data_IF_701797292802
#
_entry.id   IF_701797292802
#
_cell.length_a   1.000
_cell.length_b   1.000
_cell.length_c   1.000
_cell.angle_alpha   90.00
_cell.angle_beta   90.00
_cell.angle_gamma   90.00
#
_symmetry.space_group_name_H-M   'P 1'
#
loop_
_entity.id
_entity.type
_entity.pdbx_description
1 polymer ?
#
# COMPACT_ATOMS: atom_id res chain seq x y z
N UNK A 1 20.22 -12.98 -18.30
CA UNK A 1 20.86 -12.86 -17.20
C UNK A 1 19.95 -12.47 -16.06
N UNK A 2 19.88 -10.72 -16.21
CA UNK A 2 19.18 -10.28 -15.12
C UNK A 2 17.93 -10.07 -15.51
N UNK A 3 17.08 -10.09 -16.49
CA UNK A 3 15.70 -10.12 -17.41
C UNK A 3 15.30 -11.58 -16.35
N UNK A 4 15.85 -12.63 -16.66
CA UNK A 4 15.54 -14.08 -16.67
C UNK A 4 15.69 -14.29 -15.14
N UNK A 5 16.51 -13.46 -14.63
CA UNK A 5 16.94 -13.60 -13.33
C UNK A 5 15.20 -12.94 -12.24
N UNK A 6 14.63 -12.09 -13.23
CA UNK A 6 13.74 -11.36 -12.28
C UNK A 6 11.98 -12.25 -12.49
N UNK A 7 12.46 -12.90 -13.58
CA UNK A 7 11.52 -13.68 -14.34
C UNK A 7 11.21 -15.19 -13.36
N UNK A 8 12.07 -15.24 -12.66
CA UNK A 8 11.97 -16.58 -11.77
C UNK A 8 11.26 -16.23 -10.34
N UNK A 9 10.54 -17.34 -10.22
CA UNK A 9 9.53 -17.12 -9.26
C UNK A 9 10.53 -17.80 -7.91
N UNK A 10 10.11 -17.45 -6.97
CA UNK A 10 10.75 -17.60 -5.48
C UNK A 10 9.96 -17.69 -4.38
N UNK A 11 8.34 -17.90 -4.54
CA UNK A 11 7.82 -17.49 -3.74
C UNK A 11 7.13 -18.73 -3.50
N UNK A 12 6.87 -19.65 -4.54
CA UNK A 12 6.58 -21.30 -4.02
C UNK A 12 7.29 -22.33 -3.28
N UNK A 13 8.67 -21.60 -3.28
CA UNK A 13 9.30 -22.19 -2.79
C UNK A 13 9.28 -21.79 -1.32
N UNK A 14 8.81 -20.49 -0.69
CA UNK A 14 8.85 -20.44 0.50
C UNK A 14 6.86 -21.53 1.08
N UNK A 15 6.33 -20.82 0.26
CA UNK A 15 4.81 -21.92 0.35
C UNK A 15 5.49 -23.66 0.92
N UNK A 16 5.68 -23.95 -0.06
CA UNK A 16 6.10 -25.39 0.39
C UNK A 16 6.79 -25.43 1.77
N UNK A 17 7.83 -24.80 1.84
CA UNK A 17 8.56 -24.96 3.15
C UNK A 17 7.81 -25.08 4.37
N UNK A 18 6.90 -24.12 4.45
CA UNK A 18 6.05 -23.81 5.29
C UNK A 18 4.52 -24.73 5.30
N UNK A 19 4.14 -25.17 4.50
CA UNK A 19 2.61 -25.97 4.33
C UNK A 19 2.88 -26.73 5.84
N UNK A 20 3.49 -27.58 5.59
CA UNK A 20 3.53 -28.51 6.54
C UNK A 20 3.90 -28.79 7.60
N UNK A 21 4.58 -27.25 8.16
CA UNK A 21 5.50 -27.18 9.29
C UNK A 21 4.11 -26.29 10.30
N UNK A 22 3.54 -27.39 10.79
CA UNK A 22 2.72 -27.72 12.30
C UNK A 22 2.94 -26.70 13.31
N UNK A 23 4.64 -26.73 13.67
CA UNK A 23 5.20 -25.85 14.48
C UNK A 23 5.31 -24.14 14.55
N UNK A 24 5.28 -23.97 12.75
CA UNK A 24 5.45 -22.56 13.16
C UNK A 24 4.67 -21.62 13.32
N UNK A 25 5.03 -20.79 14.09
CA UNK A 25 3.70 -19.70 14.46
C UNK A 25 3.43 -18.76 14.00
N UNK A 26 4.25 -18.58 12.50
CA UNK A 26 3.80 -17.40 12.09
C UNK A 26 2.87 -17.46 10.92
N UNK A 27 2.64 -16.48 9.59
CA UNK A 27 1.96 -16.74 8.91
C UNK A 27 1.98 -17.78 7.77
N UNK A 28 1.45 -18.40 7.45
CA UNK A 28 1.88 -19.71 6.32
C UNK A 28 1.47 -19.54 5.24
N UNK A 29 2.19 -18.94 3.80
CA UNK A 29 1.72 -17.95 2.75
C UNK A 29 0.57 -19.44 2.35
N UNK A 30 -0.51 -18.65 1.74
CA UNK A 30 -1.85 -19.70 0.92
C UNK A 30 -2.43 -19.17 -0.14
N UNK A 31 -1.83 -17.71 -0.85
CA UNK A 31 -1.65 -17.06 -2.39
C UNK A 31 -1.37 -18.21 -3.07
N UNK A 32 -1.43 -18.34 -4.24
CA UNK A 32 -1.17 -19.52 -4.99
C UNK A 32 -1.24 -18.20 -6.54
N UNK A 33 -0.49 -17.50 -6.75
CA UNK A 33 0.02 -16.36 -7.52
C UNK A 33 -0.20 -16.75 -8.72
N UNK A 34 0.29 -18.24 -9.41
CA UNK A 34 0.35 -18.82 -10.45
C UNK A 34 -1.63 -19.47 -11.12
N UNK A 35 -2.45 -19.20 -10.52
CA UNK A 35 -4.14 -19.30 -10.73
C UNK A 35 -4.10 -18.28 -11.51
N UNK A 36 -4.02 -17.07 -10.66
CA UNK A 36 -4.02 -15.45 -10.96
C UNK A 36 -5.32 -14.83 -10.44
N UNK A 37 -5.80 -13.93 -11.07
CA UNK A 37 -6.64 -13.70 -10.62
C UNK A 37 -8.30 -13.29 -11.51
N UNK A 38 -9.07 -13.68 -10.95
CA UNK A 38 -10.34 -12.77 -11.86
C UNK A 38 -10.63 -11.41 -12.15
N UNK A 39 -11.83 -11.15 -12.83
CA UNK A 39 -12.12 -10.04 -13.58
C UNK A 39 -12.79 -8.89 -12.37
N UNK A 40 -12.81 -9.55 -11.08
CA UNK A 40 -13.25 -8.62 -10.06
C UNK A 40 -11.87 -8.61 -9.24
N UNK A 41 -10.78 -9.43 -9.44
CA UNK A 41 -9.51 -8.93 -8.47
C UNK A 41 -9.67 -10.32 -7.56
N UNK A 42 -10.41 -11.07 -7.30
CA UNK A 42 -10.38 -12.30 -6.52
C UNK A 42 -9.53 -13.48 -6.89
N UNK A 43 -8.42 -14.14 -5.86
CA UNK A 43 -7.37 -14.90 -6.54
C UNK A 43 -8.51 -15.98 -6.76
N UNK A 44 -8.48 -16.68 -7.77
CA UNK A 44 -8.63 -17.92 -8.28
C UNK A 44 -8.68 -19.32 -7.71
N UNK A 45 -7.76 -19.44 -6.66
CA UNK A 45 -7.44 -20.33 -5.99
C UNK A 45 -8.06 -20.87 -4.51
N UNK A 46 -8.71 -19.93 -4.56
CA UNK A 46 -10.12 -20.13 -2.97
C UNK A 46 -9.48 -19.68 -1.89
N UNK A 47 -8.28 -18.83 -2.03
CA UNK A 47 -7.53 -18.40 -0.68
C UNK A 47 -8.75 -16.90 -0.33
N UNK A 48 -9.41 -16.59 -1.10
CA UNK A 48 -10.02 -15.03 -1.27
C UNK A 48 -9.27 -14.12 -0.62
N UNK A 49 -8.75 -14.18 -1.46
CA UNK A 49 -7.24 -12.85 -1.13
C UNK A 49 -7.90 -12.24 -2.61
N UNK A 50 -8.35 -10.68 -2.19
CA UNK A 50 -8.48 -9.84 -3.24
C UNK A 50 -7.32 -8.88 -3.49
N UNK A 51 -7.04 -8.31 -4.67
CA UNK A 51 -6.53 -7.86 -5.42
C UNK A 51 -6.68 -5.94 -5.49
N UNK A 52 -5.68 -5.32 -4.84
CA UNK A 52 -6.47 -3.84 -5.12
C UNK A 52 -5.53 -3.13 -6.56
N UNK A 53 -5.87 -2.01 -7.14
CA UNK A 53 -5.48 -1.58 -7.96
C UNK A 53 -5.36 0.10 -7.63
N UNK A 54 -4.32 0.61 -7.31
CA UNK A 54 -3.91 2.06 -6.82
C UNK A 54 -2.77 2.62 -7.38
N UNK A 55 -3.23 4.02 -6.73
CA UNK A 55 -2.19 4.89 -7.21
C UNK A 55 -0.88 4.93 -5.83
N UNK A 56 0.06 4.44 -6.61
CA UNK A 56 2.08 4.26 -5.22
C UNK A 56 1.99 5.31 -4.72
N UNK A 57 2.26 5.24 -3.47
CA UNK A 57 2.46 6.24 -2.68
C UNK A 57 3.95 6.67 -3.05
N UNK A 58 3.85 8.16 -2.81
CA UNK A 58 5.10 9.12 -3.52
C UNK A 58 6.75 8.43 -3.33
N UNK A 59 7.53 8.60 -4.11
CA UNK A 59 8.86 8.20 -3.94
C UNK A 59 9.34 6.59 -3.76
N UNK A 60 8.61 5.86 -2.72
CA UNK A 60 9.18 4.80 -2.47
C UNK A 60 9.11 3.37 -3.20
N UNK A 61 7.75 3.72 -3.53
CA UNK A 61 6.95 2.45 -4.44
C UNK A 61 6.93 2.64 -5.89
N UNK A 62 7.76 3.34 -6.16
CA UNK A 62 7.61 3.65 -8.02
C UNK A 62 8.74 2.86 -8.80
N UNK A 63 8.85 2.21 -9.82
CA UNK A 63 9.39 1.57 -10.76
C UNK A 63 10.47 1.97 -11.31
N UNK A 64 10.63 3.61 -11.11
CA UNK A 64 12.05 4.33 -11.54
C UNK A 64 12.57 4.33 -10.43
N UNK A 65 12.61 4.52 -8.90
CA UNK A 65 13.74 4.23 -8.07
C UNK A 65 13.82 2.62 -7.54
N UNK A 66 13.00 1.47 -8.46
CA UNK A 66 13.91 0.19 -8.42
C UNK A 66 12.45 -0.64 -7.55
N UNK A 67 11.80 -0.02 -7.15
CA UNK A 67 10.65 -1.22 -6.40
C UNK A 67 9.07 -0.84 -7.55
N UNK A 68 8.92 -2.18 -7.62
CA UNK A 68 7.04 -2.10 -7.76
C UNK A 68 6.52 -3.24 -6.83
N UNK A 69 5.64 -2.44 -6.80
CA UNK A 69 4.37 -3.23 -4.93
C UNK A 69 3.28 -3.91 -5.92
N UNK A 70 2.88 -5.14 -5.11
CA UNK A 70 1.20 -5.18 -5.19
C UNK A 70 0.75 -5.57 -4.08
N UNK A 71 -0.50 -5.54 -3.97
CA UNK A 71 -0.99 -5.47 -2.46
C UNK A 71 -2.57 -6.12 -2.41
N UNK A 72 -2.56 -7.48 -1.63
CA UNK A 72 -4.24 -8.44 -1.80
C UNK A 72 -4.13 -7.53 -0.46
N UNK A 73 -5.74 -7.84 -0.09
CA UNK A 73 -6.74 -7.83 0.85
C UNK A 73 -7.76 -8.87 1.60
N UNK A 74 -7.86 -9.35 2.60
CA UNK A 74 -9.19 -10.64 3.36
C UNK A 74 -9.38 -10.03 4.05
N UNK A 75 -10.56 -10.76 4.03
CA UNK A 75 -11.53 -9.72 5.37
C UNK A 75 -11.76 -11.08 6.25
N UNK A 76 -12.20 -10.96 7.42
CA UNK A 76 -12.57 -12.45 8.17
C UNK A 76 -13.70 -12.88 7.61
N UNK A 77 -13.99 -14.34 7.88
CA UNK A 77 -14.98 -15.43 7.26
C UNK A 77 -16.08 -14.20 7.56
N UNK A 78 -16.69 -14.19 8.52
CA UNK A 78 -17.78 -13.52 8.61
C UNK A 78 -18.47 -11.82 7.64
N UNK A 79 -17.38 -11.61 7.49
CA UNK A 79 -17.38 -10.71 6.53
C UNK A 79 -17.72 -11.46 4.87
N UNK A 80 -17.55 -12.57 4.94
CA UNK A 80 -17.85 -13.27 3.71
C UNK A 80 -18.55 -14.75 2.96
N UNK A 81 -19.36 -14.83 4.64
CA UNK A 81 -20.29 -15.39 5.18
C UNK A 81 -21.76 -15.28 4.81
N UNK A 82 -22.89 -15.70 4.36
CA UNK A 82 -24.45 -15.66 4.63
C UNK A 82 -24.56 -15.66 6.06
N UNK A 83 -25.64 -15.05 6.14
CA UNK A 83 -26.16 -15.32 8.04
C UNK A 83 -26.45 -16.73 8.19
N UNK A 84 -26.79 -18.05 7.49
CA UNK A 84 -26.33 -18.89 7.76
C UNK A 84 -24.69 -19.78 7.91
N UNK A 85 -23.80 -18.98 7.46
CA UNK A 85 -22.53 -18.82 7.69
C UNK A 85 -22.07 -19.68 6.30
N UNK A 86 -22.55 -19.83 5.32
CA UNK A 86 -21.93 -20.18 3.91
C UNK A 86 -21.29 -19.38 3.78
N UNK A 87 -20.05 -19.12 2.32
CA UNK A 87 -19.77 -18.42 2.10
C UNK A 87 -19.97 -17.79 0.64
N UNK A 88 -20.50 -16.68 0.34
CA UNK A 88 -21.33 -16.25 -0.34
C UNK A 88 -19.88 -14.49 -1.03
N UNK A 89 -19.98 -14.61 -2.09
CA UNK A 89 -19.38 -13.62 -2.90
C UNK A 89 -19.81 -12.60 -3.17
N UNK A 90 -21.01 -12.54 -2.92
CA UNK A 90 -22.18 -11.33 -3.00
C UNK A 90 -21.60 -10.53 -1.58
N UNK A 91 -21.94 -11.63 -0.77
CA UNK A 91 -21.98 -10.57 0.38
C UNK A 91 -20.38 -10.13 0.89
N UNK A 92 -19.48 -10.98 -0.04
CA UNK A 92 -17.94 -10.90 -0.02
C UNK A 92 -17.75 -9.11 -0.64
N UNK A 93 -18.59 -8.62 -1.93
CA UNK A 93 -18.33 -7.87 -2.30
C UNK A 93 -19.19 -6.48 -1.82
N UNK A 94 -20.17 -6.93 -1.48
CA UNK A 94 -20.85 -5.71 -0.30
C UNK A 94 -19.96 -5.43 -0.01
N UNK A 95 -19.89 -6.11 1.74
CA UNK A 95 -18.75 -5.63 2.36
C UNK A 95 -17.70 -5.15 2.08
N UNK A 96 -16.94 -5.39 1.33
CA UNK A 96 -15.77 -4.18 0.44
C UNK A 96 -16.23 -3.10 -0.10
N UNK A 97 -17.36 -2.78 -0.71
CA UNK A 97 -18.27 -1.64 -1.17
C UNK A 97 -18.32 -0.70 0.32
N UNK A 98 -18.79 -1.57 1.23
CA UNK A 98 -18.69 -0.78 2.79
C UNK A 98 -17.76 -0.21 3.03
N UNK A 99 -16.65 -0.94 3.00
CA UNK A 99 -14.96 -1.26 3.99
C UNK A 99 -14.30 -0.03 2.91
N UNK A 100 -14.79 0.13 1.29
CA UNK A 100 -14.15 0.87 0.69
C UNK A 100 -14.98 2.28 0.98
N UNK A 101 -16.14 2.69 1.05
CA UNK A 101 -16.89 3.51 1.59
C UNK A 101 -16.24 4.19 2.85
N UNK A 102 -15.84 3.32 4.38
CA UNK A 102 -15.89 3.70 4.86
C UNK A 102 -14.13 4.56 4.84
N UNK A 103 -13.08 3.67 4.24
CA UNK A 103 -11.81 3.82 4.33
C UNK A 103 -11.34 5.12 3.61
N UNK A 104 -12.14 4.99 2.16
CA UNK A 104 -11.47 5.61 1.06
C UNK A 104 -12.63 7.13 0.07
N UNK A 105 -13.00 7.32 1.38
CA UNK A 105 -14.23 8.26 1.08
C UNK A 105 -13.09 10.15 1.62
N UNK A 106 -13.23 10.82 1.47
CA UNK A 106 -12.51 11.98 2.06
C UNK A 106 -12.57 12.09 3.36
N UNK A 107 -11.66 12.25 3.61
CA UNK A 107 -11.41 12.25 5.64
C UNK A 107 -11.89 13.27 6.07
N UNK A 108 -12.21 14.86 5.33
CA UNK A 108 -13.33 15.81 6.01
C UNK A 108 -14.63 15.58 5.87
N UNK A 109 -15.11 14.46 4.96
CA UNK A 109 -16.73 14.33 5.23
C UNK A 109 -17.01 13.89 6.41
N UNK A 110 -18.04 14.28 6.70
CA UNK A 110 -19.37 12.88 8.13
C UNK A 110 -19.54 12.19 6.80
N UNK A 111 -20.31 11.20 8.24
CA UNK A 111 -20.44 10.05 8.22
C UNK A 111 -21.87 10.21 6.57
N UNK A 112 -22.31 10.86 7.03
CA UNK A 112 -23.94 10.76 6.41
C UNK A 112 -23.74 11.78 5.12
N UNK A 113 -22.27 12.32 4.89
CA UNK A 113 -22.09 13.12 3.58
C UNK A 113 -21.29 12.47 2.54
N UNK A 114 -20.96 11.09 3.13
CA UNK A 114 -20.05 10.35 2.28
C UNK A 114 -21.09 9.81 0.76
N UNK A 115 -20.27 9.91 -0.19
CA UNK A 115 -20.87 9.75 -1.46
C UNK A 115 -19.41 9.05 -2.81
N UNK A 116 -19.20 7.72 -2.44
CA UNK A 116 -18.30 6.88 -3.12
C UNK A 116 -19.00 5.96 -4.11
N UNK A 117 -18.08 6.17 -5.13
CA UNK A 117 -18.55 4.95 -6.20
C UNK A 117 -17.90 3.94 -5.47
N UNK A 118 -18.36 2.76 -5.66
CA UNK A 118 -18.09 1.21 -5.51
C UNK A 118 -18.30 0.62 -6.39
N UNK A 119 -17.64 -0.92 -6.82
CA UNK A 119 -18.15 -1.52 -7.45
C UNK A 119 -19.30 -2.08 -7.58
N UNK A 120 -20.46 -2.47 -9.06
CA UNK A 120 -21.92 -2.93 -8.61
C UNK A 120 -22.06 -4.33 -7.37
N UNK A 121 -22.94 -3.90 -6.34
CA UNK A 121 -23.44 -4.60 -5.99
C UNK A 121 -25.21 -4.33 -5.63
N UNK A 122 -25.95 -5.43 -4.88
CA UNK A 122 -26.93 -5.73 -5.00
C UNK A 122 -27.51 -4.62 -3.29
N UNK A 123 -28.50 -4.07 -3.19
CA UNK A 123 -28.86 -3.98 -1.79
C UNK A 123 -30.08 -4.84 -0.82
N UNK A 124 -30.58 -5.54 -2.19
CA UNK A 124 -31.65 -6.65 -1.38
C UNK A 124 -30.57 -7.87 -0.23
N UNK A 125 -29.08 -7.46 -0.42
CA UNK A 125 -28.21 -8.47 0.56
C UNK A 125 -28.01 -7.58 1.75
N UNK A 126 -28.06 -6.52 1.61
CA UNK A 126 -27.89 -5.29 2.86
C UNK A 126 -29.15 -5.44 3.57
N UNK A 127 -30.55 -5.19 3.40
CA UNK A 127 -31.95 -5.22 3.93
C UNK A 127 -31.82 -3.06 4.13
N UNK A 128 -30.87 -2.23 3.84
CA UNK A 128 -30.72 -1.31 3.81
C UNK A 128 -30.82 -0.65 2.49
N UNK A 129 -31.18 0.79 2.62
CA UNK A 129 -30.79 1.88 1.25
C UNK A 129 -29.58 2.42 1.05
N UNK A 130 -28.59 1.74 0.40
CA UNK A 130 -27.14 2.41 0.65
C UNK A 130 -26.64 3.64 -0.54
N UNK A 131 -27.72 3.82 -1.58
CA UNK A 131 -27.42 4.78 -2.26
C UNK A 131 -28.38 6.36 -1.84
N UNK A 132 -29.16 5.92 -0.94
CA UNK A 132 -29.77 6.77 -0.63
C UNK A 132 -31.23 7.28 -1.65
N UNK A 133 -32.00 6.47 -2.60
CA UNK A 133 -32.89 6.87 -3.59
C UNK A 133 -34.18 6.78 -2.83
N UNK A 134 -34.15 5.97 -1.13
CA UNK A 134 -35.38 6.26 0.06
C UNK A 134 -36.12 4.72 -0.46
N UNK A 135 -35.57 3.61 -1.07
CA UNK A 135 -35.81 2.22 -1.36
C UNK A 135 -34.74 1.47 -0.74
N UNK A 136 -35.20 0.57 -1.08
CA UNK A 136 -34.24 -0.97 -0.54
C UNK A 136 -34.22 -1.86 -1.74
N UNK A 137 -33.28 -1.75 -2.45
CA UNK A 137 -32.93 -2.83 -3.72
C UNK A 137 -32.62 -2.49 -4.86
N UNK A 138 -32.17 -2.78 -5.60
CA UNK A 138 -31.68 -2.93 -6.91
C UNK A 138 -30.28 -3.50 -7.01
N UNK A 139 -29.64 -3.02 -8.07
CA UNK A 139 -27.96 -3.06 -8.38
C UNK A 139 -27.37 -1.38 -8.27
N UNK A 140 -26.50 -1.06 -7.46
CA UNK A 140 -25.99 0.23 -6.73
C UNK A 140 -24.71 0.06 -7.10
N UNK A 141 -23.97 1.45 -8.11
CA UNK A 141 -22.52 1.95 -8.28
C UNK A 141 -22.15 2.86 -6.95
N UNK A 142 -22.58 3.30 -6.24
CA UNK A 142 -22.40 4.33 -5.26
C UNK A 142 -23.34 4.39 -3.91
N UNK A 143 -22.16 4.41 -3.01
CA UNK A 143 -22.65 4.29 -1.48
C UNK A 143 -22.75 5.83 -1.27
N UNK A 144 -24.33 6.17 -0.84
CA UNK A 144 -24.12 7.65 -0.04
C UNK A 144 -24.87 7.10 1.37
N UNK A 145 -23.87 7.95 2.33
CA UNK A 145 -23.53 7.83 3.72
C UNK A 145 -23.25 6.32 3.86
N UNK A 146 -22.54 6.54 5.16
CA UNK A 146 -21.87 5.03 5.48
C UNK A 146 -23.63 4.26 6.44
N UNK A 147 -23.67 3.11 6.23
CA UNK A 147 -24.60 2.30 7.32
C UNK A 147 -24.14 2.33 8.45
N UNK A 148 -24.95 1.88 9.61
CA UNK A 148 -24.52 1.26 10.83
C UNK A 148 -23.73 0.06 10.74
N UNK A 149 -23.96 -0.88 10.22
CA UNK A 149 -23.50 -2.25 10.17
C UNK A 149 -22.81 -2.83 9.26
N UNK A 150 -22.15 -3.83 8.83
CA UNK A 150 -21.68 -4.56 7.77
C UNK A 150 -22.99 -5.25 7.56
N UNK A 151 -23.23 -6.29 6.87
CA UNK A 151 -24.20 -7.30 5.97
C UNK A 151 -23.68 -8.72 6.03
N UNK A 152 -24.91 -9.30 6.19
CA UNK A 152 -24.61 -11.07 5.94
C UNK A 152 -24.32 -11.45 7.56
N UNK A 153 -23.22 -12.67 7.89
CA UNK A 153 -22.84 -12.69 9.13
C UNK A 153 -21.80 -11.69 10.21
N UNK A 154 -21.50 -10.61 9.35
CA UNK A 154 -20.76 -9.50 9.83
C UNK A 154 -22.37 -8.38 10.45
N UNK A 155 -23.54 -8.51 9.89
CA UNK A 155 -24.42 -7.77 10.67
C UNK A 155 -24.48 -7.13 11.82
N UNK A 156 -23.67 -8.03 12.84
CA UNK A 156 -24.05 -6.82 13.97
C UNK A 156 -22.05 -6.42 14.32
N UNK A 157 -21.43 -6.34 13.74
CA UNK A 157 -20.13 -5.76 13.67
C UNK A 157 -20.59 -4.46 12.92
N UNK A 158 -20.35 -3.39 13.57
CA UNK A 158 -20.19 -1.49 13.14
C UNK A 158 -19.79 -1.40 12.44
N UNK A 159 -19.52 -0.45 10.85
CA UNK A 159 -18.80 0.22 10.69
C UNK A 159 -18.42 1.45 10.68
N UNK A 160 -17.08 1.55 10.85
CA UNK A 160 -16.17 2.72 11.64
C UNK A 160 -15.77 2.85 10.50
N UNK A 161 -15.61 4.58 10.67
CA UNK A 161 -14.96 5.11 9.20
C UNK A 161 -13.40 5.16 9.53
N UNK A 162 -12.13 4.68 8.42
CA UNK A 162 -10.99 5.17 8.38
C UNK A 162 -10.46 3.98 9.10
N UNK A 163 -11.48 2.56 9.88
CA UNK A 163 -10.72 1.55 10.58
C UNK A 163 -11.16 0.26 9.73
N UNK A 164 -10.30 -0.58 9.42
CA UNK A 164 -10.37 -2.17 9.69
C UNK A 164 -11.18 -2.93 10.38
N UNK A 165 -11.79 -3.61 9.74
CA UNK A 165 -12.57 -5.18 11.29
C UNK A 165 -11.27 -5.12 11.44
N UNK A 166 -11.37 -5.98 12.70
CA UNK A 166 -10.61 -6.62 13.87
C UNK A 166 -10.60 -8.45 12.66
N UNK A 167 -8.89 -8.86 12.53
CA UNK A 167 -9.29 -9.66 11.37
C UNK A 167 -8.43 -9.41 10.41
N UNK A 168 -8.60 -8.26 9.51
CA UNK A 168 -8.23 -8.21 8.43
C UNK A 168 -6.79 -8.12 7.95
N UNK A 169 -6.72 -9.14 7.20
CA UNK A 169 -5.07 -9.46 6.66
C UNK A 169 -5.02 -8.54 4.90
N UNK A 170 -3.63 -8.12 4.79
CA UNK A 170 -3.23 -7.70 4.11
C UNK A 170 -1.57 -8.39 3.58
N UNK A 171 -1.57 -9.12 2.30
CA UNK A 171 -0.27 -9.20 1.61
C UNK A 171 -0.04 -8.20 0.91
N UNK A 172 1.60 -7.62 1.26
CA UNK A 172 2.39 -6.80 0.44
C UNK A 172 3.44 -7.66 -0.21
N UNK A 173 3.76 -7.71 -1.70
CA UNK A 173 4.59 -8.19 -2.12
C UNK A 173 5.63 -6.69 -2.83
N UNK A 174 6.86 -6.63 -2.78
CA UNK A 174 7.81 -6.16 -3.05
C UNK A 174 8.45 -6.65 -4.17
N UNK A 175 8.34 -6.30 -5.46
CA UNK A 175 9.54 -6.93 -6.64
C UNK A 175 9.95 -6.26 -6.95
N UNK A 176 10.77 -7.25 -8.07
CA UNK A 176 11.96 -6.30 -9.20
C UNK A 176 11.09 -5.88 -9.96
N UNK A 177 11.49 -5.08 -11.02
CA UNK A 177 10.50 -4.48 -12.56
C UNK A 177 10.85 -5.15 -13.75
N UNK A 178 9.86 -5.89 -14.35
CA UNK A 178 10.19 -6.21 -15.52
C UNK A 178 9.47 -5.31 -16.57
N UNK A 179 10.68 -5.00 -17.35
CA UNK A 179 10.28 -3.62 -18.40
C UNK A 179 9.56 -4.34 -19.53
N UNK A 180 9.32 -5.49 -20.06
CA UNK A 180 8.40 -5.84 -20.76
C UNK A 180 7.26 -6.58 -20.46
N UNK A 181 6.51 -6.56 -18.60
CA UNK A 181 5.00 -6.28 -18.39
C UNK A 181 4.61 -5.04 -18.40
N UNK A 182 3.35 -5.14 -18.84
CA UNK A 182 2.33 -4.01 -18.53
C UNK A 182 2.95 -3.67 -17.36
N UNK A 183 2.45 -4.07 -16.45
CA UNK A 183 2.54 -3.61 -15.09
C UNK A 183 3.59 -2.89 -14.29
N UNK A 184 4.68 -3.72 -14.87
CA UNK A 184 6.63 -3.73 -14.51
C UNK A 184 6.41 -4.51 -13.33
N UNK A 185 5.82 -4.69 -13.17
CA UNK A 185 5.40 -5.61 -11.75
C UNK A 185 6.36 -7.37 -12.63
N UNK A 186 7.42 -7.86 -11.86
CA UNK A 186 8.04 -9.35 -12.19
C UNK A 186 7.65 -10.27 -11.61
N UNK A 187 7.77 -11.68 -11.70
CA UNK A 187 7.59 -12.32 -11.05
C UNK A 187 8.28 -12.65 -9.73
N UNK A 188 9.42 -12.33 -9.61
CA UNK A 188 10.61 -12.50 -8.49
C UNK A 188 10.06 -11.72 -7.46
N UNK A 189 9.92 -11.82 -6.41
CA UNK A 189 9.91 -11.12 -5.30
C UNK A 189 11.04 -10.93 -3.91
N UNK A 190 11.29 -9.84 -3.85
CA UNK A 190 12.49 -9.15 -3.34
C UNK A 190 12.10 -9.34 -1.48
N UNK A 191 10.33 -8.77 -1.33
CA UNK A 191 9.95 -9.34 -0.18
C UNK A 191 8.32 -9.62 0.02
N UNK A 192 7.92 -10.28 0.83
CA UNK A 192 7.08 -10.66 1.51
C UNK A 192 6.29 -10.15 2.47
N UNK A 193 5.47 -9.44 2.86
CA UNK A 193 4.69 -8.50 3.93
C UNK A 193 3.37 -9.12 4.05
N UNK A 194 3.24 -10.02 5.18
CA UNK A 194 2.03 -10.26 5.78
C UNK A 194 1.46 -9.06 7.09
N UNK A 195 0.01 -8.79 6.96
CA UNK A 195 -0.10 -8.24 8.28
C UNK A 195 -1.49 -8.10 8.62
N UNK A 196 -1.77 -8.34 9.74
CA UNK A 196 -3.16 -8.91 10.34
C UNK A 196 -3.28 -8.11 11.59
N UNK A 197 -4.41 -7.07 11.51
CA UNK A 197 -5.29 -6.25 12.62
C UNK A 197 -5.82 -7.33 13.42
N UNK A 198 -5.48 -7.19 14.76
CA UNK A 198 -5.88 -8.51 15.74
C UNK A 198 -5.86 -7.93 16.98
N UNK A 199 -6.19 -6.61 17.10
CA UNK A 199 -6.41 -5.47 18.29
C UNK A 199 -6.67 -4.23 17.85
N UNK A 200 -8.02 -3.94 17.99
CA UNK A 200 -8.55 -2.49 17.49
C UNK A 200 -8.64 -1.72 18.93
N UNK A 201 -7.82 -0.60 18.97
CA UNK A 201 -7.63 0.98 19.92
C UNK A 201 -9.18 1.41 20.02
N UNK A 202 -9.54 1.37 21.28
CA UNK A 202 -10.71 2.44 21.90
C UNK A 202 -10.52 3.72 20.98
N UNK A 203 -11.29 4.49 21.38
CA UNK A 203 -11.27 6.00 20.60
C UNK A 203 -10.31 7.05 21.74
N UNK A 204 -10.74 6.02 22.82
CA UNK A 204 -10.06 6.89 24.03
C UNK A 204 -7.99 6.01 24.65
N UNK A 205 -8.15 5.42 23.70
CA UNK A 205 -6.79 4.68 23.76
C UNK A 205 -5.65 5.42 22.77
N UNK A 206 -6.44 5.46 21.79
CA UNK A 206 -5.56 5.92 20.51
C UNK A 206 -4.93 7.38 20.60
N UNK A 207 -5.51 8.62 21.82
CA UNK A 207 -4.29 9.60 21.45
C UNK A 207 -3.37 9.18 22.83
N UNK A 208 -3.75 8.22 23.94
CA UNK A 208 -2.86 7.82 24.83
C UNK A 208 -1.32 7.65 23.84
N UNK A 209 -2.02 6.17 23.19
CA UNK A 209 -0.62 5.88 22.41
C UNK A 209 0.47 6.56 21.53
N UNK A 210 -0.01 7.76 20.74
CA UNK A 210 0.47 8.85 20.27
C UNK A 210 1.42 9.44 21.03
N UNK A 211 0.59 10.07 22.25
CA UNK A 211 1.26 10.47 23.35
C UNK A 211 2.53 9.94 23.91
N UNK A 212 2.17 8.72 24.29
CA UNK A 212 3.44 7.97 24.72
C UNK A 212 4.26 7.89 23.64
N UNK A 213 4.27 7.81 22.50
CA UNK A 213 5.51 7.41 21.44
C UNK A 213 6.25 9.25 21.37
N UNK A 214 5.21 10.37 21.29
CA UNK A 214 6.24 11.36 21.30
C UNK A 214 6.99 11.69 22.79
N UNK A 215 6.59 11.30 24.33
CA UNK A 215 6.96 11.05 25.12
C UNK A 215 8.35 10.22 25.30
N UNK A 216 8.25 9.11 24.08
CA UNK A 216 9.49 8.44 24.71
C UNK A 216 10.34 8.92 23.59
N UNK A 217 9.86 9.46 22.19
CA UNK A 217 10.87 10.63 21.70
C UNK A 217 11.55 11.36 22.15
N UNK A 218 10.94 12.36 22.92
CA UNK A 218 11.35 13.32 24.01
C UNK A 218 12.22 12.80 24.66
N UNK A 219 12.45 11.97 25.39
CA UNK A 219 13.29 10.90 26.21
C UNK A 219 14.33 10.39 25.65
N UNK A 220 14.65 10.43 24.39
CA UNK A 220 15.08 9.42 23.76
C UNK A 220 15.35 8.27 23.33
N UNK A 221 14.24 8.05 24.17
CA UNK A 221 14.14 6.05 23.91
C UNK A 221 13.93 5.21 22.88
N UNK A 222 14.25 4.65 22.35
CA UNK A 222 14.21 3.37 20.84
C UNK A 222 12.81 3.02 21.12
N UNK A 223 12.35 3.08 20.21
CA UNK A 223 10.90 2.08 20.35
C UNK A 223 10.79 0.76 20.41
N UNK A 224 10.10 -0.08 21.11
CA UNK A 224 10.02 -1.48 21.51
C UNK A 224 8.45 -1.98 21.11
N UNK A 225 9.32 -3.43 20.06
CA UNK A 225 7.68 -3.67 19.57
C UNK A 225 8.02 -5.36 20.26
N UNK A 226 6.40 -5.60 20.46
CA UNK A 226 6.17 -6.87 20.98
C UNK A 226 5.98 -7.96 19.97
N UNK A 227 6.48 -9.41 19.76
CA UNK A 227 6.85 -10.31 19.48
C UNK A 227 7.87 -10.57 18.99
N UNK A 228 8.30 -11.34 17.58
CA UNK A 228 9.72 -11.74 17.17
C UNK A 228 9.29 -12.25 15.57
N UNK A 229 10.45 -11.86 14.93
CA UNK A 229 10.05 -12.10 13.41
C UNK A 229 9.72 -13.49 13.13
N UNK A 230 9.75 -14.74 13.52
CA UNK A 230 8.82 -15.99 13.05
C UNK A 230 7.41 -15.68 13.64
N UNK A 231 6.89 -14.88 14.37
CA UNK A 231 5.40 -14.24 14.77
C UNK A 231 4.75 -13.04 14.34
N UNK A 232 6.09 -12.86 14.05
CA UNK A 232 5.43 -11.16 13.50
C UNK A 232 5.50 -10.01 14.51
N UNK A 233 6.10 -9.16 14.41
CA UNK A 233 6.43 -7.35 15.24
C UNK A 233 5.02 -7.49 15.41
N UNK A 234 4.38 -6.11 16.70
CA UNK A 234 3.27 -5.74 16.99
C UNK A 234 3.18 -4.35 17.20
N UNK A 235 2.85 -3.58 16.31
CA UNK A 235 2.87 -2.18 16.94
C UNK A 235 1.26 -2.25 18.13
N UNK A 236 1.14 -0.65 18.34
CA UNK A 236 0.20 -0.30 19.79
C UNK A 236 -1.13 0.11 19.43
N UNK A 237 -1.29 -0.12 17.75
CA UNK A 237 -2.30 -0.03 16.86
C UNK A 237 -3.19 -1.12 16.45
N UNK A 238 -2.23 -1.92 17.31
CA UNK A 238 -2.92 -3.56 17.04
C UNK A 238 -2.48 -4.31 15.82
N UNK A 239 -1.66 -3.67 14.85
CA UNK A 239 -1.18 -4.74 13.50
C UNK A 239 -0.36 -5.63 13.97
N UNK A 240 -0.17 -7.02 13.52
CA UNK A 240 1.15 -7.61 14.12
C UNK A 240 1.14 -7.57 12.51
N UNK A 241 2.72 -7.69 12.05
CA UNK A 241 3.11 -7.61 10.69
C UNK A 241 4.32 -8.44 10.62
N UNK A 242 4.04 -9.04 9.37
CA UNK A 242 5.15 -10.11 9.49
C UNK A 242 6.33 -10.12 8.00
N UNK A 243 7.48 -10.49 8.10
CA UNK A 243 8.02 -10.10 6.67
C UNK A 243 9.36 -11.31 6.07
N UNK A 244 9.12 -11.48 4.42
CA UNK A 244 10.21 -12.24 3.90
C UNK A 244 11.03 -11.62 3.16
N UNK A 245 12.05 -11.95 3.25
CA UNK A 245 13.13 -10.98 2.23
C UNK A 245 14.03 -12.16 1.52
N UNK A 246 14.34 -11.86 0.10
CA UNK A 246 15.23 -12.88 -0.74
C UNK A 246 17.13 -12.99 0.11
N UNK A 247 16.91 -14.24 -0.25
CA UNK A 247 18.54 -14.46 0.53
C UNK A 247 19.54 -14.49 -0.72
N UNK A 248 20.69 -15.28 -0.84
CA UNK A 248 22.05 -14.74 -1.44
C UNK A 248 21.54 -15.69 -2.50
N UNK A 249 20.72 -17.13 -2.58
CA UNK A 249 20.64 -18.23 -3.32
C UNK A 249 19.10 -17.59 -4.09
N UNK A 250 18.80 -16.50 -3.82
CA UNK A 250 17.44 -16.37 -4.13
C UNK A 250 15.89 -17.24 -3.53
N UNK A 251 15.85 -17.18 -2.29
CA UNK A 251 14.97 -17.61 -1.71
C UNK A 251 14.37 -17.00 -0.86
N UNK A 252 12.76 -16.88 -0.57
CA UNK A 252 12.98 -16.26 0.44
C UNK A 252 12.77 -16.71 1.88
N UNK A 253 13.32 -16.19 2.55
CA UNK A 253 13.32 -16.04 4.05
C UNK A 253 12.94 -15.52 5.15
N UNK A 254 12.54 -15.74 6.13
CA UNK A 254 12.51 -14.95 6.99
C UNK A 254 13.59 -13.86 7.47
N UNK A 255 13.04 -12.66 7.76
CA UNK A 255 13.38 -11.04 8.13
C UNK A 255 14.32 -11.16 9.52
N UNK A 256 15.57 -10.94 9.84
CA UNK A 256 15.70 -10.60 10.76
C UNK A 256 15.02 -9.79 11.64
N UNK A 257 15.63 -9.63 13.00
CA UNK A 257 15.09 -8.64 14.10
C UNK A 257 14.99 -7.18 12.53
N UNK A 258 16.50 -7.06 12.59
CA UNK A 258 16.84 -5.43 11.97
C UNK A 258 16.17 -5.11 10.84
N UNK A 259 15.76 -6.37 10.04
CA UNK A 259 15.46 -6.47 8.86
C UNK A 259 13.86 -5.74 8.90
N UNK A 260 13.21 -7.06 9.93
CA UNK A 260 11.36 -6.31 10.27
C UNK A 260 11.44 -5.42 10.88
N UNK A 261 12.06 -4.61 11.60
CA UNK A 261 11.56 -3.12 12.63
C UNK A 261 11.61 -2.45 11.08
N UNK A 262 12.27 -2.26 10.45
CA UNK A 262 11.95 -1.04 9.01
C UNK A 262 10.40 -1.05 8.85
N UNK A 263 9.59 -2.50 9.06
CA UNK A 263 7.94 -1.91 8.12
C UNK A 263 7.35 -1.20 9.76
N UNK A 264 8.28 -1.16 11.16
CA UNK A 264 7.45 -0.76 11.89
C UNK A 264 7.62 0.81 12.02
N UNK A 265 9.08 1.14 11.19
CA UNK A 265 8.84 2.68 11.08
C UNK A 265 7.25 3.43 10.47
N UNK A 266 7.04 3.20 9.40
CA UNK A 266 5.94 3.58 8.86
C UNK A 266 4.27 2.83 9.12
N UNK A 267 5.14 1.56 9.59
CA UNK A 267 3.32 1.08 10.23
C UNK A 267 3.22 1.19 11.95
N UNK A 268 3.77 2.34 12.48
CA UNK A 268 3.22 2.48 13.56
C UNK A 268 2.84 4.28 13.54
N UNK A 269 3.40 5.07 14.53
CA UNK A 269 2.68 6.22 14.68
C UNK A 269 3.08 7.70 13.26
N UNK A 270 3.08 7.13 11.74
CA UNK A 270 3.56 8.01 10.95
C UNK A 270 2.00 8.44 10.86
N UNK A 271 1.95 10.13 10.42
CA UNK A 271 1.32 11.04 10.25
C UNK A 271 0.52 11.00 9.14
N UNK A 272 0.93 10.00 8.41
CA UNK A 272 0.29 10.01 6.82
C UNK A 272 -0.32 8.59 6.51
N UNK A 273 -1.33 8.17 7.30
CA UNK A 273 -1.79 6.72 7.41
C UNK A 273 -3.17 6.57 7.67
N UNK A 274 -3.89 5.55 7.16
CA UNK A 274 -5.01 5.04 7.56
C UNK A 274 -5.50 3.84 8.40
N UNK A 275 -5.45 3.94 9.44
CA UNK A 275 -5.44 2.80 10.83
C UNK A 275 -3.49 1.85 10.15
N UNK A 276 -2.82 2.81 10.21
CA UNK A 276 -1.43 1.71 10.36
C UNK A 276 -0.89 1.53 8.77
N UNK A 277 -1.66 1.75 7.85
CA UNK A 277 -1.76 1.32 6.38
C UNK A 277 -2.00 2.17 5.40
N UNK A 278 -1.42 1.67 4.36
CA UNK A 278 -1.34 3.16 3.13
C UNK A 278 -2.61 2.40 1.51
N UNK A 279 -2.51 1.46 1.92
CA UNK A 279 -2.98 0.86 0.43
C UNK A 279 -4.33 1.41 0.02
N UNK A 280 -5.31 0.81 0.76
CA UNK A 280 -6.89 0.93 0.60
C UNK A 280 -6.91 2.10 0.13
N UNK A 281 -6.75 3.60 0.86
CA UNK A 281 -6.99 4.62 0.75
C UNK A 281 -6.88 5.32 -0.65
N UNK A 282 -5.90 4.81 -1.47
CA UNK A 282 -5.51 5.26 -2.78
C UNK A 282 -6.08 4.25 -3.53
N UNK A 283 -7.08 3.81 -3.39
CA UNK A 283 -7.54 2.45 -4.17
C UNK A 283 -8.36 3.39 -5.07
N UNK A 284 -8.03 2.94 -7.05
CA UNK A 284 -8.90 3.64 -7.53
C UNK A 284 -10.22 2.75 -7.25
N UNK A 285 -11.13 4.45 -8.03
CA UNK A 285 -12.58 4.33 -7.51
C UNK A 285 -13.22 2.68 -8.09
N UNK A 286 -14.34 2.06 -7.24
CA UNK A 286 -15.62 1.14 -8.04
C UNK A 286 -14.73 -0.02 -8.88
N UNK A 287 -15.41 -0.91 -9.50
CA UNK A 287 -14.56 -1.99 -9.57
C UNK A 287 -13.51 -2.00 -10.40
N UNK A 288 -13.30 -0.66 -10.92
CA UNK A 288 -11.82 -0.54 -12.00
C UNK A 288 -10.59 -0.65 -10.60
N UNK A 289 -10.95 -0.45 -9.13
CA UNK A 289 -9.96 -0.78 -8.60
C UNK A 289 -9.56 -1.91 -7.74
N UNK A 290 -10.30 -2.97 -8.47
CA UNK A 290 -10.59 -4.21 -7.43
C UNK A 290 -10.12 -5.04 -8.58
N UNK A 291 -8.62 -5.04 -8.65
CA UNK A 291 -8.18 -5.75 -10.41
C UNK A 291 -6.68 -5.64 -9.94
N UNK A 292 -5.60 -6.81 -10.00
CA UNK A 292 -4.15 -6.75 -10.07
C UNK A 292 -3.57 -5.68 -10.37
N UNK A 293 -2.92 -5.48 -9.39
CA UNK A 293 -2.03 -3.62 -9.69
C UNK A 293 -1.33 -3.62 -11.31
N UNK A 294 -1.67 -2.46 -11.90
CA UNK A 294 -1.36 -1.83 -12.74
C UNK A 294 -1.20 -0.50 -12.72
N UNK A 295 -0.70 0.34 -13.27
CA UNK A 295 -0.72 1.65 -13.07
C UNK A 295 -0.78 2.11 -14.66
N UNK A 296 -0.76 1.58 -15.67
CA UNK A 296 -1.61 1.91 -17.02
C UNK A 296 -2.83 2.56 -16.67
N UNK A 297 -2.71 3.56 -17.57
CA UNK A 297 -4.56 4.63 -16.88
C UNK A 297 -4.52 5.30 -15.92
N UNK A 298 -3.81 4.84 -14.90
CA UNK A 298 -4.35 6.12 -13.77
C UNK A 298 -3.44 7.56 -14.03
N UNK A 299 -4.47 9.00 -13.59
CA UNK A 299 -4.03 9.63 -14.19
C UNK A 299 -3.58 10.49 -12.68
N UNK A 300 -2.69 11.49 -12.77
CA UNK A 300 -2.26 12.01 -11.90
C UNK A 300 -2.94 13.35 -11.12
N UNK A 301 -3.96 12.85 -9.96
CA UNK A 301 -5.00 13.35 -9.40
C UNK A 301 -4.33 14.10 -8.18
N UNK A 302 -5.16 14.89 -7.63
CA UNK A 302 -4.82 15.66 -6.51
C UNK A 302 -4.89 14.69 -4.86
N UNK A 303 -4.35 15.02 -3.99
CA UNK A 303 -4.75 14.81 -2.68
C UNK A 303 -5.69 15.41 -2.80
N UNK A 304 -6.63 14.75 -1.18
CA UNK A 304 -7.79 15.85 -0.61
C UNK A 304 -7.61 16.69 -0.19
N UNK A 305 -8.01 18.01 -0.31
CA UNK A 305 -7.81 19.17 -0.01
C UNK A 305 -6.84 19.80 -1.36
N UNK A 306 -6.08 19.42 -1.61
CA UNK A 306 -5.23 19.66 -2.99
C UNK A 306 -5.66 20.49 -4.30
N UNK A 307 -5.30 21.11 -4.75
CA UNK A 307 -6.41 21.54 -5.96
C UNK A 307 -5.00 21.14 -7.10
N UNK A 308 -3.48 21.07 -6.91
CA UNK A 308 -2.48 20.66 -7.61
C UNK A 308 -2.54 19.12 -7.73
N UNK A 309 -1.93 18.00 -8.82
CA UNK A 309 -1.87 16.89 -9.03
C UNK A 309 -0.59 16.25 -7.84
N UNK A 310 -0.76 15.53 -7.18
CA UNK A 310 0.09 14.86 -6.19
C UNK A 310 1.27 14.82 -7.01
N UNK A 311 1.87 13.99 -7.76
CA UNK A 311 3.11 13.62 -8.07
C UNK A 311 3.59 15.19 -8.50
N UNK A 312 3.12 15.93 -9.20
CA UNK A 312 3.12 17.49 -9.45
C UNK A 312 3.50 18.15 -8.11
N UNK A 313 3.05 18.38 -7.17
CA UNK A 313 3.17 18.56 -5.95
C UNK A 313 4.40 18.17 -5.07
N UNK A 314 4.10 16.99 -5.38
CA UNK A 314 5.59 16.18 -5.35
C UNK A 314 7.12 16.65 -5.69
N UNK A 315 6.77 16.40 -6.71
CA UNK A 315 7.79 17.00 -7.87
C UNK A 315 8.48 18.82 -7.46
N UNK A 316 7.54 19.63 -7.05
CA UNK A 316 7.41 21.28 -6.46
C UNK A 316 8.36 21.24 -5.12
N UNK A 317 7.90 20.26 -4.32
CA UNK A 317 8.08 20.15 -2.75
C UNK A 317 9.81 19.52 -2.67
N UNK A 318 10.18 18.42 -3.61
CA UNK A 318 11.39 17.45 -3.38
C UNK A 318 11.95 18.08 -4.48
N UNK A 319 11.89 18.81 -5.66
CA UNK A 319 12.45 19.02 -6.90
C UNK A 319 13.09 17.64 -7.13
N UNK A 320 12.85 16.99 -7.07
CA UNK A 320 13.30 14.92 -7.61
C UNK A 320 12.39 13.98 -7.71
N UNK A 321 12.90 12.97 -7.58
CA UNK A 321 12.43 11.66 -8.07
C UNK A 321 11.90 10.92 -7.14
N UNK A 322 12.86 11.57 -6.18
CA UNK A 322 12.82 10.60 -4.76
C UNK A 322 13.51 11.42 -3.40
N UNK A 323 13.69 11.28 -1.97
CA UNK A 323 13.81 12.06 -1.12
C UNK A 323 15.84 12.68 -1.09
N UNK A 324 16.45 11.92 -2.17
CA UNK A 324 17.50 12.10 -2.41
C UNK A 324 18.51 12.80 -3.63
N UNK A 325 17.17 13.08 -4.42
CA UNK A 325 17.39 13.82 -5.57
C UNK A 325 18.16 12.88 -6.58
N UNK A 326 18.65 11.76 -6.35
CA UNK A 326 19.26 10.85 -7.05
C UNK A 326 18.97 9.55 -8.63
N UNK A 327 17.32 10.24 -8.58
CA UNK A 327 16.91 9.67 -10.03
C UNK A 327 17.34 10.32 -11.15
N UNK A 328 18.48 10.37 -11.92
CA UNK A 328 18.76 11.18 -12.62
C UNK A 328 17.86 11.18 -13.88
N UNK A 329 17.02 10.09 -14.09
CA UNK A 329 16.52 9.79 -15.00
C UNK A 329 14.86 10.68 -15.07
N UNK A 330 14.44 11.12 -13.66
CA UNK A 330 13.20 11.74 -14.05
C UNK A 330 14.14 13.30 -13.62
N UNK A 331 15.00 13.58 -13.33
CA UNK A 331 15.58 14.70 -13.06
C UNK A 331 16.04 15.28 -14.62
N UNK A 332 16.58 14.81 -15.48
CA UNK A 332 17.10 14.92 -16.89
C UNK A 332 15.29 15.22 -18.01
N UNK A 333 14.47 14.53 -17.34
CA UNK A 333 12.85 14.03 -18.27
C UNK A 333 11.91 15.61 -17.46
N UNK A 334 12.09 15.74 -16.00
CA UNK A 334 11.17 16.88 -15.53
C UNK A 334 12.20 17.98 -15.06
N UNK A 335 12.92 18.04 -15.16
CA UNK A 335 13.84 19.29 -14.62
C UNK A 335 15.06 19.72 -15.57
N UNK A 336 14.65 20.06 -16.57
CA UNK A 336 15.76 20.41 -17.63
C UNK A 336 16.10 21.38 -17.33
N UNK A 337 17.29 21.53 -16.93
CA UNK A 337 18.34 23.11 -16.55
C UNK A 337 18.02 23.13 -14.78
N UNK A 338 17.30 22.12 -14.42
CA UNK A 338 16.94 22.37 -12.91
C UNK A 338 15.99 23.00 -12.52
N UNK A 339 15.14 23.37 -13.25
CA UNK A 339 13.91 23.75 -13.12
C UNK A 339 12.89 22.69 -13.40
N UNK A 340 12.17 22.51 -12.95
CA UNK A 340 10.40 21.45 -13.22
C UNK A 340 9.83 22.12 -14.10
N UNK A 341 9.49 21.38 -15.33
CA UNK A 341 8.65 21.51 -16.41
C UNK A 341 7.19 21.00 -16.28
N UNK A 342 6.45 21.86 -15.52
CA UNK A 342 5.30 21.22 -15.05
C UNK A 342 3.96 21.45 -16.18
N UNK A 343 4.29 21.90 -17.58
CA UNK A 343 3.71 21.40 -18.43
C UNK A 343 3.92 20.55 -18.68
N UNK A 344 4.52 19.51 -19.07
CA UNK A 344 5.62 18.47 -19.61
C UNK A 344 4.59 17.01 -18.40
N UNK A 345 4.55 17.70 -17.18
CA UNK A 345 4.14 16.61 -16.39
C UNK A 345 2.80 16.64 -15.95
N UNK A 346 1.79 18.01 -15.88
CA UNK A 346 0.34 18.23 -16.29
C UNK A 346 0.12 17.16 -17.27
N UNK A 347 0.52 16.81 -18.57
CA UNK A 347 0.27 15.79 -19.42
C UNK A 347 -0.48 14.37 -18.49
N UNK A 348 0.32 14.39 -17.83
CA UNK A 348 -0.52 12.61 -16.85
C UNK A 348 -1.72 13.17 -15.88
N UNK A 349 -1.81 14.27 -16.17
CA UNK A 349 -3.41 14.79 -15.11
C UNK A 349 -4.87 14.09 -16.14
N UNK A 350 -5.47 14.69 -15.27
CA UNK A 350 -7.02 14.40 -15.82
C UNK A 350 -7.01 15.69 -17.39
N UNK A 351 -7.31 14.98 -18.23
CA UNK A 351 -8.00 15.57 -19.36
C UNK A 351 -6.16 15.72 -20.75
N UNK A 352 -5.11 15.45 -19.76
CA UNK A 352 -4.16 14.84 -20.57
C UNK A 352 -3.96 13.56 -21.53
N UNK A 353 -2.31 13.70 -22.13
CA UNK A 353 -2.49 13.20 -23.21
C UNK A 353 -1.79 11.41 -22.87
N UNK A 354 -1.03 11.55 -21.29
CA UNK A 354 -0.78 10.68 -21.00
C UNK A 354 -1.18 10.03 -19.44
N UNK A 355 -0.25 9.26 -18.72
CA UNK A 355 -0.99 8.73 -17.24
C UNK A 355 0.54 8.81 -16.32
N UNK A 356 0.42 8.31 -15.25
CA UNK A 356 1.31 8.08 -14.12
C UNK A 356 2.68 7.43 -14.67
N UNK A 357 2.34 6.60 -16.01
CA UNK A 357 3.42 5.57 -15.84
C UNK A 357 4.08 6.26 -16.98
N UNK A 358 4.30 7.45 -17.35
CA UNK A 358 4.72 8.21 -18.27
C UNK A 358 6.02 8.97 -17.20
N UNK A 359 5.24 9.35 -16.06
CA UNK A 359 6.01 9.88 -15.27
C UNK A 359 6.80 9.00 -13.90
N UNK A 360 6.21 8.07 -13.32
CA UNK A 360 7.05 6.92 -12.95
C UNK A 360 7.70 5.84 -13.20
N UNK A 361 7.32 5.09 -14.62
CA UNK A 361 7.94 4.22 -15.57
C UNK A 361 9.65 4.02 -15.46
N UNK A 362 10.43 3.94 -15.21
CA UNK A 362 11.90 3.84 -16.00
C UNK A 362 11.96 3.54 -17.43
N UNK A 363 13.12 3.88 -17.95
CA UNK A 363 13.23 3.39 -19.47
C UNK A 363 14.45 1.87 -18.89
N UNK A 364 13.87 1.04 -20.18
CA UNK A 364 14.83 -0.72 -20.06
C UNK A 364 16.01 -0.41 -19.61
N UNK A 365 16.47 0.79 -19.80
CA UNK A 365 18.08 0.42 -19.35
C UNK A 365 18.21 0.87 -18.02
N UNK A 366 17.28 2.00 -17.10
CA UNK A 366 17.45 1.93 -16.09
C UNK A 366 16.62 1.21 -14.82
N UNK A 367 15.54 0.20 -15.42
CA UNK A 367 15.21 -0.72 -14.68
C UNK A 367 16.45 -2.20 -14.95
N UNK A 368 17.14 -2.22 -15.75
CA UNK A 368 18.30 -3.46 -15.81
C UNK A 368 19.37 -3.15 -14.57
N UNK A 369 19.70 -1.66 -14.32
CA UNK A 369 20.19 -1.30 -14.08
C UNK A 369 19.89 -1.10 -12.50
N UNK A 370 18.94 -0.75 -11.84
CA UNK A 370 18.46 -1.43 -10.58
C UNK A 370 17.87 -2.66 -10.71
N UNK A 371 17.60 -3.53 -10.94
CA UNK A 371 17.35 -4.79 -10.92
C UNK A 371 18.70 -5.38 -10.63
N UNK A 372 19.91 -4.81 -11.22
CA UNK A 372 21.43 -5.24 -11.13
C UNK A 372 21.66 -5.08 -9.69
N UNK A 373 21.09 -3.90 -9.47
CA UNK A 373 21.60 -3.02 -8.14
C UNK A 373 21.07 -3.82 -6.93
N UNK A 374 20.36 -4.11 -7.26
CA UNK A 374 19.20 -5.22 -5.71
C UNK A 374 19.96 -6.01 -5.92
N UNK A 375 19.72 -6.81 -7.09
CA UNK A 375 20.63 -8.47 -6.91
C UNK A 375 22.12 -8.11 -6.04
N UNK A 376 22.76 -7.19 -6.24
CA UNK A 376 24.00 -7.37 -5.70
C UNK A 376 24.15 -6.53 -3.74
N UNK A 377 22.71 -6.26 -3.51
CA UNK A 377 22.19 -6.68 -2.25
C UNK A 377 21.57 -7.41 -2.04
N UNK A 378 20.85 -8.48 -2.67
CA UNK A 378 21.17 -10.13 -2.29
C UNK A 378 21.97 -10.51 -2.16
N UNK A 379 22.97 -10.63 -3.23
CA UNK A 379 23.93 -11.22 -2.54
C UNK A 379 25.13 -11.14 -1.72
N UNK A 380 25.55 -9.73 -1.32
CA UNK A 380 25.94 -9.48 0.03
C UNK A 380 24.99 -9.70 1.28
N UNK A 381 23.62 -9.73 1.07
CA UNK A 381 22.64 -9.81 2.25
C UNK A 381 22.91 -8.51 3.28
N UNK A 382 23.87 -7.75 3.20
CA UNK A 382 23.91 -6.29 4.06
C UNK A 382 22.36 -5.72 3.92
N UNK A 383 21.44 -6.18 4.20
CA UNK A 383 20.32 -5.24 4.30
C UNK A 383 20.22 -4.23 5.38
N UNK A 384 20.70 -4.89 6.87
CA UNK A 384 21.19 -4.07 7.85
C UNK A 384 21.98 -2.51 7.23
N UNK A 385 22.39 -2.65 6.40
CA UNK A 385 22.76 -1.22 5.74
C UNK A 385 21.67 -0.35 4.82
N UNK A 386 20.36 -0.98 5.18
CA UNK A 386 19.46 -0.36 3.75
C UNK A 386 18.81 -1.25 3.26
N UNK A 387 17.82 -1.55 2.24
CA UNK A 387 16.99 -2.31 1.64
C UNK A 387 16.22 -1.54 0.36
N UNK A 388 17.10 -0.20 0.23
CA UNK A 388 16.48 0.49 -0.85
C UNK A 388 17.57 -0.06 -1.95
N UNK A 389 17.22 0.55 -3.22
CA UNK A 389 18.16 -0.26 -4.16
C UNK A 389 18.66 1.44 -5.15
N UNK A 390 20.06 1.90 -4.55
CA UNK A 390 20.73 2.61 -4.98
C UNK A 390 21.64 2.12 -6.31
N UNK A 391 21.74 2.74 -6.92
CA UNK A 391 23.20 2.67 -8.58
C UNK A 391 23.97 3.13 -8.40
N UNK A 392 24.15 4.72 -7.34
CA UNK A 392 25.24 4.73 -7.24
C UNK A 392 25.44 6.05 -6.06
N UNK A 393 26.42 5.82 -4.99
CA UNK A 393 26.31 6.89 -3.97
C UNK A 393 25.64 7.71 -4.06
N UNK A 394 24.50 8.14 -3.44
CA UNK A 394 24.03 9.60 -3.43
C UNK A 394 24.56 10.73 -3.08
N UNK A 395 24.28 12.19 -4.02
CA UNK A 395 24.76 13.20 -3.93
C UNK A 395 24.32 14.28 -2.57
N UNK A 396 23.50 13.71 -2.32
CA UNK A 396 22.63 14.69 -1.13
C UNK A 396 22.10 13.62 -0.01
N UNK A 397 23.42 12.88 0.05
CA UNK A 397 23.28 12.14 1.59
C UNK A 397 24.99 12.55 2.23
N UNK A 398 24.73 13.24 3.85
CA UNK A 398 25.64 13.07 4.30
C UNK A 398 26.46 12.54 4.82
N UNK A 399 27.48 12.25 5.00
CA UNK A 399 28.36 11.14 5.83
C UNK A 399 28.30 11.42 7.02
N UNK A 400 27.88 12.02 7.19
CA UNK A 400 27.86 12.61 8.94
C UNK A 400 27.19 13.92 9.21
N UNK A 401 25.90 13.88 10.13
CA UNK A 401 25.62 14.85 10.05
C UNK A 401 25.28 15.38 11.94
N UNK A 402 25.47 16.75 12.15
CA UNK A 402 25.49 17.37 13.02
C UNK A 402 23.99 18.02 13.61
N UNK A 403 22.96 17.19 15.02
CA UNK A 403 21.96 17.55 14.93
C UNK A 403 21.93 19.19 15.32
N UNK A 404 21.04 19.58 14.27
CA UNK A 404 20.80 21.29 14.56
C UNK A 404 19.68 21.24 13.94
N UNK A 405 19.41 22.32 13.83
CA UNK A 405 18.16 23.33 13.04
C UNK A 405 17.81 22.78 11.56
N UNK A 406 17.93 22.09 10.54
CA UNK A 406 17.33 22.29 9.26
C UNK A 406 16.58 23.20 8.39
N UNK A 407 16.68 24.49 9.21
CA UNK A 407 16.16 26.00 8.15
C UNK A 407 15.49 25.15 7.68
N UNK A 408 14.68 24.52 7.59
CA UNK A 408 13.53 24.57 6.56
C UNK A 408 11.87 25.15 6.94
N UNK A 409 11.78 25.33 8.15
CA UNK A 409 10.60 25.92 8.61
C UNK A 409 11.33 27.83 8.23
N UNK A 410 12.21 28.33 8.35
CA UNK A 410 12.84 29.13 7.76
C UNK A 410 12.42 29.70 6.55
N UNK A 411 12.59 28.63 5.65
CA UNK A 411 12.61 29.09 4.15
C UNK A 411 11.61 28.49 3.88
N UNK A 412 10.65 28.00 4.69
CA UNK A 412 9.02 27.93 4.15
C UNK A 412 8.98 26.66 3.24
N UNK A 413 9.93 25.71 3.67
CA UNK A 413 9.81 24.19 2.68
C UNK A 413 9.21 23.24 4.21
N UNK A 414 8.14 23.43 5.35
CA UNK A 414 7.38 22.90 6.11
C UNK A 414 6.11 22.82 5.25
N UNK A 415 5.64 21.19 5.15
CA UNK A 415 4.55 21.03 4.31
C UNK A 415 3.75 20.42 5.63
N UNK A 416 2.28 21.05 6.32
CA UNK A 416 1.60 20.50 6.99
C UNK A 416 -0.13 19.84 6.34
N UNK A 417 0.04 20.13 5.13
CA UNK A 417 -1.35 19.76 4.46
C UNK A 417 -1.49 18.51 3.73
N UNK A 418 -0.08 17.58 3.50
CA UNK A 418 -0.56 16.28 3.37
C UNK A 418 -1.27 15.23 3.61
N UNK A 419 -2.02 14.71 2.70
CA UNK A 419 -2.74 13.67 3.02
C UNK A 419 -2.67 12.44 2.39
N UNK A 420 -3.43 11.07 3.16
CA UNK A 420 -3.04 9.61 2.38
C UNK A 420 -4.07 9.76 1.02
N UNK A 421 -5.22 9.99 1.18
CA UNK A 421 -6.70 10.16 0.48
C UNK A 421 -5.98 11.31 -0.77
N UNK A 422 -7.28 10.33 -1.99
CA UNK A 422 -6.46 11.29 -3.17
C UNK A 422 -8.30 12.18 -3.41
N UNK A 423 -8.56 12.87 -3.78
CA UNK A 423 -9.25 13.13 -4.56
C UNK A 423 -9.78 13.13 -6.43
N UNK A 424 -10.36 11.46 -6.34
CA UNK A 424 -10.45 10.94 -6.98
C UNK A 424 -11.91 11.63 -8.15
N UNK A 425 -12.63 13.20 -7.72
CA UNK A 425 -13.95 13.77 -8.00
C UNK A 425 -13.49 14.47 -9.53
#
# INVERSE_FOLDING_TARGET
AALQYVREDNYRSLVEALRDRSDYPGYVPDLDFDQGFDTDGFANDGSHWRAIRYKPFLGTFWATNGSTDDVFIRLPSAFRTDAGGNYSRAVHKLNYAILEAAICADPSQTDALIDREVETVDENLAGFDLDGDGTVGGSITRIKGLPSNYTGAASNISVRRNLYPTGTEFLHTVRYIDPDATSMIARRMKEVRYSRKLIDPSISERPKIYSREMNDKEEGRVPIYRGGPDLGLRNAFGWQLQGFIEDEKGRLRLQTHEEHVFCMGCHSSLGVTCDSTFTLPRKVPGAAGWRYQDITGIQDIPQAGHNEPEILTYFQRVQGGDEFRANDEILARFFPGGVLDENTVRTASPGGANDIRFLIAPSDERAMRLNKAYMALVKSQRFDFGRDTVISPPANVHPSIQNGDTQLRQTGKVYSDGTLWLDWN
#
